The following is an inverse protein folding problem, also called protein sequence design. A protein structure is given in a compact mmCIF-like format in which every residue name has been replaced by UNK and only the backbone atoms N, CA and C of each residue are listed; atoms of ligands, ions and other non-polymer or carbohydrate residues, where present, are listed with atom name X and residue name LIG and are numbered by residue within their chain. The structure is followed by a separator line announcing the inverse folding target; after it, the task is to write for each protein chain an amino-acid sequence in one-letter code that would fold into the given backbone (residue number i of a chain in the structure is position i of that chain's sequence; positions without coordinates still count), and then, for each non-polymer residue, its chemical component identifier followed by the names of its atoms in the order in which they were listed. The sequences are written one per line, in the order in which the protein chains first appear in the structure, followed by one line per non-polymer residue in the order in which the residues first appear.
data_IF_296590572809
#
_entry.id   IF_296590572809
#
_cell.length_a   1.000
_cell.length_b   1.000
_cell.length_c   1.000
_cell.angle_alpha   90.00
_cell.angle_beta   90.00
_cell.angle_gamma   90.00
#
_symmetry.space_group_name_H-M   'P 1'
#
loop_
_entity.id
_entity.type
_entity.pdbx_description
1 polymer ?
#
# COMPACT_ATOMS: atom_id res chain seq x y z
N UNK A 1 23.72 20.43 -9.47
CA UNK A 1 22.32 20.01 -9.35
C UNK A 1 21.18 19.51 -10.67
N UNK A 2 22.81 19.00 -11.52
CA UNK A 2 21.91 18.64 -12.70
C UNK A 2 21.39 17.32 -12.61
N UNK A 3 22.24 16.23 -12.23
CA UNK A 3 21.62 15.24 -11.62
C UNK A 3 20.68 14.86 -10.89
N UNK A 4 20.36 15.77 -9.78
CA UNK A 4 19.02 15.92 -9.15
C UNK A 4 17.85 15.88 -10.17
N UNK A 5 18.07 17.12 -10.75
CA UNK A 5 16.74 16.92 -11.92
C UNK A 5 16.58 15.99 -12.84
N UNK A 6 17.45 15.72 -13.18
CA UNK A 6 17.63 14.24 -14.24
C UNK A 6 17.58 13.04 -14.12
N UNK A 7 17.41 12.93 -12.43
CA UNK A 7 17.69 11.74 -12.40
C UNK A 7 17.27 11.35 -10.97
N UNK A 8 18.19 11.92 -9.80
CA UNK A 8 17.83 11.82 -8.29
C UNK A 8 16.59 11.92 -7.83
N UNK A 9 15.44 13.05 -7.98
CA UNK A 9 14.03 13.13 -7.40
C UNK A 9 13.69 12.07 -8.05
N UNK A 10 13.64 11.48 -9.47
CA UNK A 10 13.21 9.96 -9.94
C UNK A 10 13.33 8.82 -9.24
N UNK A 11 14.58 8.61 -8.58
CA UNK A 11 15.25 8.14 -7.80
C UNK A 11 14.60 7.72 -6.44
N UNK A 12 14.38 8.78 -5.75
CA UNK A 12 14.03 9.21 -4.53
C UNK A 12 12.51 8.83 -4.52
N UNK A 13 11.60 9.41 -5.58
CA UNK A 13 10.64 8.82 -5.32
C UNK A 13 10.19 7.79 -5.72
N UNK A 14 10.79 7.16 -6.62
CA UNK A 14 11.05 5.60 -6.97
C UNK A 14 11.40 4.76 -5.77
N UNK A 15 11.82 4.79 -4.84
CA UNK A 15 12.19 4.22 -4.05
C UNK A 15 11.52 4.23 -2.83
N UNK A 16 10.78 5.34 -2.58
CA UNK A 16 9.32 5.28 -1.25
C UNK A 16 8.41 4.68 -1.98
N UNK A 17 7.66 4.50 -3.36
CA UNK A 17 6.74 4.00 -4.21
C UNK A 17 7.03 2.72 -4.43
N UNK A 18 8.25 2.14 -4.33
CA UNK A 18 8.69 0.89 -4.43
C UNK A 18 8.96 0.13 -3.50
N UNK A 19 8.81 0.95 -2.24
CA UNK A 19 9.30 0.06 -0.94
C UNK A 19 8.43 -0.87 -0.72
N UNK A 20 8.78 -2.19 -0.06
CA UNK A 20 8.35 -3.44 0.11
C UNK A 20 7.45 -3.28 0.93
N UNK A 21 7.58 -2.77 2.17
CA UNK A 21 6.65 -2.18 3.22
C UNK A 21 5.12 -1.67 2.70
N UNK A 22 5.80 -0.29 1.54
CA UNK A 22 4.60 0.12 1.38
C UNK A 22 3.35 -0.82 0.51
N UNK A 23 4.29 -1.85 -0.41
CA UNK A 23 3.62 -2.87 -1.22
C UNK A 23 2.65 -3.55 -0.17
N UNK A 24 3.41 -4.11 0.49
CA UNK A 24 2.67 -4.81 1.47
C UNK A 24 1.76 -4.37 2.15
N UNK A 25 1.75 -3.41 2.50
CA UNK A 25 0.52 -2.67 2.99
C UNK A 25 -0.60 -2.34 2.42
N UNK A 26 -0.22 -1.67 1.32
CA UNK A 26 -1.32 -1.46 0.37
C UNK A 26 -1.81 -2.77 -0.22
N UNK A 27 -1.15 -3.46 -0.45
CA UNK A 27 -2.05 -5.34 -0.72
C UNK A 27 -2.64 -5.43 0.30
N UNK A 28 -2.39 -5.33 1.31
CA UNK A 28 -3.31 -5.96 2.66
C UNK A 28 -4.98 -4.96 2.80
N UNK A 29 -4.62 -4.02 2.90
CA UNK A 29 -6.07 -2.83 2.69
C UNK A 29 -6.63 -3.38 1.73
N UNK A 30 -6.18 -3.52 0.51
CA UNK A 30 -6.69 -3.54 -0.86
C UNK A 30 -7.54 -4.86 -0.62
N UNK A 31 -6.89 -6.16 0.02
CA UNK A 31 -7.55 -7.49 0.24
C UNK A 31 -8.49 -7.22 1.56
N UNK A 32 -8.31 -6.63 2.39
CA UNK A 32 -9.72 -6.04 3.19
C UNK A 32 -10.82 -5.49 2.84
N UNK A 33 -10.61 -4.24 1.87
CA UNK A 33 -11.07 -3.37 1.47
C UNK A 33 -12.39 -4.28 0.55
N UNK A 34 -12.00 -5.27 0.11
CA UNK A 34 -12.30 -6.29 -0.95
C UNK A 34 -13.21 -7.02 -0.05
N UNK A 35 -12.89 -7.49 0.58
CA UNK A 35 -13.39 -8.92 1.96
C UNK A 35 -14.36 -8.08 2.04
N UNK A 36 -14.70 -6.53 3.05
CA UNK A 36 -15.60 -5.78 3.90
C UNK A 36 -16.74 -5.50 2.69
N UNK A 37 -16.30 -5.09 1.38
CA UNK A 37 -17.35 -4.78 0.52
C UNK A 37 -17.86 -5.68 0.13
N UNK A 38 -17.32 -7.18 0.05
CA UNK A 38 -18.32 -8.36 -0.68
C UNK A 38 -19.12 -8.84 1.24
N UNK A 39 -18.78 -8.28 1.93
CA UNK A 39 -19.23 -8.85 3.41
C UNK A 39 -20.86 -8.04 3.22
N UNK A 40 -20.82 -6.56 3.26
CA UNK A 40 -21.51 -5.86 2.65
C UNK A 40 -22.69 -6.08 1.74
N UNK A 41 -22.12 -6.09 0.45
CA UNK A 41 -22.70 -6.42 -0.39
C UNK A 41 -23.70 -7.21 -0.02
N UNK A 42 -23.15 -9.16 0.43
CA UNK A 42 -24.08 -9.98 0.24
C UNK A 42 -24.99 -9.91 1.29
N UNK A 43 -24.56 -8.90 2.69
CA UNK A 43 -25.58 -8.52 3.52
C UNK A 43 -26.65 -8.09 2.88
N UNK A 44 -26.54 -7.11 2.14
CA UNK A 44 -27.41 -6.28 1.41
C UNK A 44 -28.38 -7.01 0.39
N UNK A 45 -27.69 -8.22 -0.35
CA UNK A 45 -28.69 -9.00 -1.15
C UNK A 45 -29.55 -9.87 -0.26
N UNK A 46 -28.92 -10.65 0.58
CA UNK A 46 -29.81 -11.16 2.01
C UNK A 46 -30.98 -10.77 2.59
N UNK A 47 -30.66 -9.53 2.98
CA UNK A 47 -31.76 -8.58 3.40
C UNK A 47 -33.07 -7.96 2.42
N UNK A 48 -32.64 -8.34 0.88
CA UNK A 48 -33.71 -8.21 -0.04
C UNK A 48 -34.28 -9.57 -0.49
N UNK A 49 -33.60 -10.37 -0.66
CA UNK A 49 -33.90 -12.12 -0.54
C UNK A 49 -34.99 -11.93 0.64
N UNK A 50 -34.82 -12.19 2.04
CA UNK A 50 -35.57 -12.03 2.94
C UNK A 50 -36.61 -11.52 2.38
N UNK A 51 -36.33 -10.18 2.76
CA UNK A 51 -37.73 -9.41 2.44
C UNK A 51 -38.91 -9.71 0.76
N UNK A 52 -37.81 -10.04 -0.56
CA UNK A 52 -39.07 -10.22 -1.41
C UNK A 52 -39.68 -11.78 -1.48
N UNK A 53 -38.85 -12.71 -0.75
CA UNK A 53 -39.19 -14.32 -0.98
C UNK A 53 -39.95 -14.70 0.13
N UNK A 54 -39.62 -14.02 1.91
CA UNK A 54 -40.42 -14.09 3.13
C UNK A 54 -39.74 -15.96 3.40
N UNK A 55 -38.60 -15.95 3.05
CA UNK A 55 -37.48 -16.88 3.42
C UNK A 55 -36.48 -16.57 4.34
N UNK A 56 -35.92 -17.48 4.99
CA UNK A 56 -34.90 -17.77 5.93
C UNK A 56 -33.62 -17.55 5.24
N UNK A 57 -33.16 -16.53 5.19
CA UNK A 57 -31.86 -16.06 4.37
C UNK A 57 -30.69 -15.58 5.16
N UNK A 58 -29.59 -16.25 5.59
CA UNK A 58 -28.63 -15.15 6.21
C UNK A 58 -26.84 -15.35 5.75
N UNK A 59 -25.76 -14.77 5.95
CA UNK A 59 -24.36 -14.31 5.61
C UNK A 59 -24.08 -15.78 5.96
N UNK A 60 -24.86 -16.73 6.41
CA UNK A 60 -23.98 -18.22 6.54
C UNK A 60 -23.13 -18.79 4.98
N UNK A 61 -23.95 -18.69 4.36
CA UNK A 61 -22.68 -19.29 2.77
C UNK A 61 -22.05 -18.05 2.19
N UNK A 62 -21.96 -17.11 2.83
CA UNK A 62 -20.94 -15.59 1.85
C UNK A 62 -19.47 -16.52 2.16
N UNK A 63 -18.68 -16.02 1.30
CA UNK A 63 -17.17 -15.93 1.11
C UNK A 63 -16.83 -15.81 2.80
N UNK A 64 -17.28 -15.15 3.44
CA UNK A 64 -16.75 -14.18 4.54
C UNK A 64 -17.46 -14.62 6.12
N UNK A 65 -17.97 -15.55 6.37
CA UNK A 65 -19.05 -15.93 7.17
C UNK A 65 -18.88 -16.02 8.72
N UNK A 66 -19.02 -14.96 9.29
CA UNK A 66 -18.65 -14.88 11.10
C UNK A 66 -17.58 -14.18 10.81
N UNK A 67 -16.60 -13.37 9.78
CA UNK A 67 -15.93 -12.69 10.04
C UNK A 67 -15.52 -11.34 9.83
N UNK A 68 -15.29 -10.74 10.97
CA UNK A 68 -15.74 -9.46 11.32
C UNK A 68 -14.85 -8.42 10.49
N UNK A 69 -14.81 -8.20 9.09
CA UNK A 69 -14.19 -7.99 7.69
C UNK A 69 -13.98 -6.35 8.12
N UNK A 70 -15.45 -5.59 8.74
CA UNK A 70 -15.10 -3.91 9.02
C UNK A 70 -13.86 -3.87 10.35
N UNK A 71 -13.76 -4.31 11.00
CA UNK A 71 -12.55 -4.55 11.76
C UNK A 71 -10.85 -4.80 11.20
N UNK A 72 -11.17 -5.87 10.36
CA UNK A 72 -9.65 -6.36 9.68
C UNK A 72 -9.90 -5.06 8.40
N UNK A 73 -10.25 -4.35 7.92
CA UNK A 73 -10.43 -3.20 7.03
C UNK A 73 -9.91 -2.06 8.10
N UNK A 74 -10.85 -1.25 9.00
CA UNK A 74 -10.14 -0.68 10.04
C UNK A 74 -8.65 -0.60 10.43
N UNK A 75 -8.37 -2.08 11.09
CA UNK A 75 -6.70 -2.30 11.40
C UNK A 75 -5.86 -2.17 10.55
N UNK A 76 -6.32 -2.47 9.05
CA UNK A 76 -5.30 -2.53 7.59
C UNK A 76 -5.53 -0.68 7.14
N UNK A 77 -6.37 -0.04 7.53
CA UNK A 77 -6.23 1.40 7.01
C UNK A 77 -5.80 2.16 8.57
N UNK A 78 -5.45 1.80 9.88
CA UNK A 78 -4.46 2.28 10.59
C UNK A 78 -3.23 1.55 10.29
N UNK A 79 -2.75 0.48 10.05
CA UNK A 79 -1.55 0.15 9.74
C UNK A 79 -0.95 0.97 8.60
N UNK A 80 -1.71 1.17 7.36
CA UNK A 80 -1.53 2.14 6.31
C UNK A 80 -1.28 3.49 6.74
N UNK A 81 -2.13 4.16 7.24
CA UNK A 81 -1.74 5.40 7.63
C UNK A 81 -0.34 6.11 8.86
N UNK A 82 -0.02 5.24 9.05
CA UNK A 82 1.11 5.02 10.09
C UNK A 82 1.92 4.02 9.86
N UNK A 83 2.32 3.59 8.85
CA UNK A 83 3.25 3.26 8.06
C UNK A 83 4.66 4.03 7.74
N UNK A 84 5.59 3.60 8.50
CA UNK A 84 6.59 4.38 8.51
C UNK A 84 7.90 3.55 7.70
N UNK A 85 8.49 4.49 6.72
CA UNK A 85 8.96 3.86 5.27
C UNK A 85 10.85 4.21 5.75
N UNK A 86 11.97 2.83 6.34
CA UNK A 86 13.17 3.45 6.41
C UNK A 86 13.80 4.05 5.47
N UNK A 87 13.06 4.15 4.50
CA UNK A 87 13.88 4.99 2.75
C UNK A 87 13.66 6.30 3.36
N UNK A 88 12.44 7.16 3.82
CA UNK A 88 12.35 8.26 3.74
C UNK A 88 12.61 8.78 5.42
N UNK A 89 13.13 8.04 6.10
CA UNK A 89 14.02 8.33 7.43
C UNK A 89 15.04 8.51 7.13
N UNK A 90 16.13 7.82 5.77
CA UNK A 90 17.13 7.96 5.21
C UNK A 90 17.42 8.85 4.62
N UNK A 91 16.79 9.53 3.81
CA UNK A 91 16.22 10.71 2.83
C UNK A 91 16.15 11.41 3.62
N UNK A 92 15.61 11.76 4.87
CA UNK A 92 15.01 12.83 6.06
C UNK A 92 16.75 13.46 6.52
N UNK A 93 17.30 12.28 6.59
CA UNK A 93 18.56 12.79 7.08
C UNK A 93 19.57 12.83 6.47
N UNK A 94 19.46 12.23 5.11
CA UNK A 94 20.71 12.81 4.29
C UNK A 94 20.60 14.55 3.93
N UNK A 95 18.97 15.00 3.59
CA UNK A 95 18.83 16.15 3.15
C UNK A 95 18.97 17.40 4.12
N UNK A 96 19.71 16.79 5.63
CA UNK A 96 20.21 17.93 6.46
C UNK A 96 21.53 18.23 6.64
N UNK A 97 22.53 17.63 5.51
CA UNK A 97 23.91 17.85 5.16
C UNK A 97 24.14 18.92 3.91
N UNK A 98 24.92 19.59 4.48
CA UNK A 98 25.45 20.57 3.73
C UNK A 98 25.99 19.76 1.73
N UNK A 99 26.41 18.42 1.97
CA UNK A 99 26.70 17.51 0.82
C UNK A 99 25.02 16.74 0.66
N UNK A 100 24.06 16.88 0.70
CA UNK A 100 23.26 15.98 0.36
C UNK A 100 23.09 15.55 -1.03
N UNK A 101 23.34 16.37 -1.86
CA UNK A 101 23.52 16.20 -3.60
C UNK A 101 24.62 14.27 -3.64
N UNK A 102 25.39 14.71 -2.86
CA UNK A 102 26.71 13.35 -2.67
C UNK A 102 26.10 12.40 -2.30
N UNK A 103 25.66 12.41 -0.52
CA UNK A 103 24.99 11.21 -0.34
C UNK A 103 24.20 10.19 -1.08
N UNK A 104 23.20 11.61 -1.78
CA UNK A 104 21.80 10.84 -2.02
C UNK A 104 22.48 9.96 -3.47
N UNK A 105 23.33 10.18 -4.16
CA UNK A 105 24.09 9.61 -5.44
C UNK A 105 25.12 8.46 -4.68
N UNK A 106 25.22 8.21 -3.21
CA UNK A 106 25.95 6.79 -2.65
C UNK A 106 24.50 6.09 -2.36
N UNK A 107 23.73 6.88 -2.26
CA UNK A 107 21.99 5.72 -1.53
C UNK A 107 21.53 5.55 -2.59
N UNK A 108 21.72 6.46 -4.23
CA UNK A 108 20.67 5.72 -5.28
C UNK A 108 21.73 6.25 -6.80
N UNK A 109 22.39 5.30 -6.65
CA UNK A 109 23.75 5.62 -7.53
C UNK A 109 23.17 5.25 -8.65
N UNK A 110 23.55 6.28 -9.52
CA UNK A 110 23.75 6.29 -11.06
C UNK A 110 23.22 4.39 -11.33
N UNK A 111 22.41 4.11 -12.02
CA UNK A 111 22.39 2.82 -12.89
C UNK A 111 23.69 2.69 -13.96
N UNK A 112 24.60 2.29 -13.50
CA UNK A 112 25.46 2.36 -14.46
C UNK A 112 24.98 2.17 -16.28
N UNK A 113 25.87 2.61 -17.09
CA UNK A 113 25.37 2.72 -18.34
C UNK A 113 26.13 0.78 -18.75
N UNK A 114 26.19 0.23 -18.20
CA UNK A 114 26.87 -0.94 -18.62
C UNK A 114 25.73 -2.21 -18.33
N UNK A 115 24.49 -1.91 -18.36
CA UNK A 115 23.42 -2.84 -18.62
C UNK A 115 23.38 -2.76 -20.34
N UNK A 116 24.04 -2.50 -21.06
CA UNK A 116 23.84 -2.51 -22.86
C UNK A 116 25.78 -3.76 -23.01
N UNK A 117 25.64 -4.16 -22.34
CA UNK A 117 26.97 -5.46 -22.48
C UNK A 117 26.58 -6.60 -21.57
N UNK A 118 25.37 -7.60 -22.54
CA UNK A 118 25.24 -8.71 -23.14
C UNK A 118 23.89 -9.24 -23.34
#
# INVERSE_FOLDING_TARGET
MLWLKERGIASVVGSVLNSEELNKTVVRLLVAGRNDGYAQGYAECSYHVVNALKVDWDTSKSATPGVNTNAALAAAKTEFNNLQLPVMDLINVVLQSEDHVAQLKEIFPDKDEDEDLD
#
